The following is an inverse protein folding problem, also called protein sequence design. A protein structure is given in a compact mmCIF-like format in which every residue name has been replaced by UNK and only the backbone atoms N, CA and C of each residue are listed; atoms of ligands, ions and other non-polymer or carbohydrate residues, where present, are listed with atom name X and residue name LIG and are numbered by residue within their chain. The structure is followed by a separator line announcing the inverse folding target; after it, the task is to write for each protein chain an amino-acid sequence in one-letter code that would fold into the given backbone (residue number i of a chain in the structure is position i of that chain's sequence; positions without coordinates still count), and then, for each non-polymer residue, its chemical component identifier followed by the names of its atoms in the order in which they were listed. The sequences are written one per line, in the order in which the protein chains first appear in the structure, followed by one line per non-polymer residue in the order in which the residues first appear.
data_IF_317130546095
#
_entry.id   IF_317130546095
#
_cell.length_a   1.000
_cell.length_b   1.000
_cell.length_c   1.000
_cell.angle_alpha   90.00
_cell.angle_beta   90.00
_cell.angle_gamma   90.00
#
_symmetry.space_group_name_H-M   'P 1'
#
loop_
_entity.id
_entity.type
_entity.pdbx_description
1 polymer ?
#
# COMPACT_ATOMS: atom_id res chain seq x y z
N UNK A 1 -9.99 3.83 19.21
CA UNK A 1 -8.92 5.30 18.66
C UNK A 1 -8.99 5.27 17.16
N UNK A 2 -9.57 5.81 16.43
CA UNK A 2 -9.23 6.08 14.82
C UNK A 2 -8.79 7.54 14.96
N UNK A 3 -7.97 7.68 14.82
CA UNK A 3 -7.01 9.04 14.07
C UNK A 3 -7.76 8.93 12.23
N UNK A 4 -8.15 9.84 11.65
CA UNK A 4 -9.19 9.88 10.42
C UNK A 4 -8.65 9.29 9.51
N UNK A 5 -8.65 9.23 8.46
CA UNK A 5 -7.85 8.83 7.43
C UNK A 5 -6.84 8.63 7.06
N UNK A 6 -5.81 9.30 7.87
CA UNK A 6 -4.20 9.66 7.57
C UNK A 6 -3.34 8.22 7.34
N UNK A 7 -2.48 8.70 6.62
CA UNK A 7 -1.53 7.41 5.55
C UNK A 7 -0.27 7.67 6.93
N UNK A 8 -0.01 6.95 7.18
CA UNK A 8 1.47 6.44 8.27
C UNK A 8 2.54 7.48 7.57
N UNK A 9 3.57 8.10 8.38
CA UNK A 9 4.77 8.81 7.51
C UNK A 9 5.68 7.78 7.36
N UNK A 10 5.49 6.34 7.77
CA UNK A 10 6.48 5.13 7.64
C UNK A 10 5.38 4.21 7.61
N UNK A 11 6.34 3.00 6.84
CA UNK A 11 6.26 1.95 6.34
C UNK A 11 7.44 0.86 6.73
N UNK A 12 7.03 -0.29 7.47
CA UNK A 12 8.29 -1.49 6.90
C UNK A 12 7.59 -2.54 5.84
N UNK A 13 8.91 -2.65 5.18
CA UNK A 13 8.59 -3.67 4.02
C UNK A 13 9.80 -5.03 4.11
N UNK A 14 8.91 -5.94 4.00
CA UNK A 14 10.10 -6.90 4.51
C UNK A 14 10.60 -7.34 2.81
N UNK A 15 12.04 -7.21 3.19
CA UNK A 15 12.81 -7.44 1.53
C UNK A 15 12.64 -8.85 1.28
N UNK A 16 12.01 -9.58 -0.10
CA UNK A 16 11.96 -10.84 -0.24
C UNK A 16 13.39 -11.44 0.04
N UNK A 17 14.58 -10.50 -0.94
CA UNK A 17 15.76 -10.74 -1.02
C UNK A 17 16.33 -11.51 0.03
N UNK A 18 16.37 -10.58 1.69
CA UNK A 18 17.29 -10.86 2.61
C UNK A 18 16.28 -11.11 3.59
N UNK A 19 14.95 -11.06 3.64
CA UNK A 19 13.83 -11.70 4.88
C UNK A 19 13.93 -10.86 6.00
N UNK A 20 14.68 -9.22 5.55
CA UNK A 20 15.16 -8.43 6.11
C UNK A 20 13.48 -7.37 6.63
N UNK A 21 13.01 -6.77 7.76
CA UNK A 21 11.98 -5.72 7.60
C UNK A 21 13.30 -4.47 7.35
N UNK A 22 12.50 -3.62 6.38
CA UNK A 22 13.53 -2.24 5.99
C UNK A 22 12.07 -0.81 6.09
N UNK A 23 12.44 -0.21 7.18
CA UNK A 23 11.65 1.01 7.29
C UNK A 23 11.74 1.66 5.84
N UNK A 24 10.85 2.16 5.53
CA UNK A 24 10.89 3.69 4.12
C UNK A 24 10.05 4.96 4.96
N UNK A 25 10.36 5.90 4.80
CA UNK A 25 9.72 6.75 5.03
C UNK A 25 8.64 7.11 3.77
N UNK A 26 7.33 7.85 3.57
CA UNK A 26 6.28 8.11 3.07
C UNK A 26 6.13 9.45 3.16
N UNK A 27 6.73 10.18 2.10
CA UNK A 27 6.69 11.86 1.98
C UNK A 27 5.29 11.80 1.47
N UNK A 28 4.83 13.37 1.65
CA UNK A 28 3.90 13.93 1.92
C UNK A 28 2.95 13.96 0.53
N UNK A 29 3.58 14.21 -0.57
CA UNK A 29 2.94 13.83 -2.01
C UNK A 29 2.88 12.37 -1.97
N UNK A 30 3.67 11.25 -1.78
CA UNK A 30 3.11 10.02 -1.66
C UNK A 30 1.75 9.76 -1.21
N UNK A 31 1.85 10.16 0.26
CA UNK A 31 0.45 10.05 1.05
C UNK A 31 -0.49 10.64 0.11
N UNK A 32 -0.73 11.59 -0.16
CA UNK A 32 -1.74 12.48 -0.94
C UNK A 32 -1.75 11.69 -2.09
N UNK A 33 -1.50 11.40 -2.80
CA UNK A 33 -0.80 10.34 -3.97
C UNK A 33 -1.80 9.00 -3.68
N UNK A 34 -1.81 8.39 -2.53
CA UNK A 34 -2.59 7.10 -1.98
C UNK A 34 -3.83 7.49 -1.23
N UNK A 35 -3.59 8.17 -0.47
CA UNK A 35 -5.22 8.57 -0.20
C UNK A 35 -6.66 8.98 -1.86
N UNK A 36 -5.68 9.67 -2.70
CA UNK A 36 -6.48 10.04 -3.71
C UNK A 36 -7.14 8.49 -4.67
N UNK A 37 -5.78 7.45 -4.62
CA UNK A 37 -5.43 6.14 -5.26
C UNK A 37 -6.78 5.18 -4.24
N UNK A 38 -6.79 5.19 -3.42
CA UNK A 38 -7.44 4.47 -2.23
C UNK A 38 -9.04 4.79 -2.23
N UNK A 39 -8.85 6.30 -2.17
CA UNK A 39 -10.87 6.53 -2.20
C UNK A 39 -11.06 6.39 -3.52
N UNK A 40 -10.54 6.19 -4.79
CA UNK A 40 -10.79 5.94 -6.13
C UNK A 40 -10.84 4.45 -6.73
N UNK A 41 -10.22 3.19 -5.56
CA UNK A 41 -10.49 2.14 -5.86
C UNK A 41 -11.37 1.87 -5.35
N UNK A 42 -12.04 1.90 -4.14
CA UNK A 42 -12.93 1.88 -3.27
C UNK A 42 -12.85 0.29 -2.62
N UNK A 43 -13.38 -0.24 -2.00
CA UNK A 43 -13.70 -1.52 -1.23
C UNK A 43 -13.08 -1.26 0.56
N UNK A 44 -12.74 -2.22 0.94
CA UNK A 44 -12.08 -2.72 2.58
C UNK A 44 -10.62 -2.34 2.47
N UNK A 45 -10.51 -2.18 4.00
CA UNK A 45 -8.81 -1.84 4.09
C UNK A 45 -8.20 -3.09 4.09
N UNK A 46 -9.03 -4.56 4.20
CA UNK A 46 -8.69 -5.97 4.03
C UNK A 46 -8.45 -6.23 2.82
N UNK A 47 -9.01 -5.66 1.38
CA UNK A 47 -8.23 -5.89 0.28
C UNK A 47 -6.95 -5.75 0.13
N UNK A 48 -6.39 -5.91 -1.32
CA UNK A 48 -5.04 -5.27 -1.69
C UNK A 48 -5.01 -4.21 -2.06
N UNK A 49 -4.35 -3.01 -1.56
CA UNK A 49 -4.51 -1.86 -1.70
C UNK A 49 -3.87 -1.43 -3.16
N UNK A 50 -2.74 -2.51 -4.21
CA UNK A 50 -2.75 -2.69 -5.66
C UNK A 50 -3.18 -4.17 -6.59
N UNK A 51 -4.94 -4.39 -6.40
CA UNK A 51 -4.70 -5.69 -6.67
C UNK A 51 -4.23 -5.98 -8.35
N UNK A 52 -4.19 -7.32 -8.63
CA UNK A 52 -4.03 -7.62 -10.02
C UNK A 52 -5.00 -7.04 -11.14
N UNK A 53 -4.20 -6.59 -12.26
CA UNK A 53 -4.72 -6.43 -13.57
C UNK A 53 -5.95 -6.96 -14.26
N UNK A 54 -5.22 -8.36 -13.98
CA UNK A 54 -6.08 -9.94 -14.60
C UNK A 54 -7.40 -10.63 -13.61
N UNK A 55 -6.83 -10.57 -12.05
CA UNK A 55 -7.37 -11.38 -10.95
C UNK A 55 -7.37 -10.37 -9.80
N UNK A 56 -8.37 -9.43 -9.85
CA UNK A 56 -8.47 -8.13 -8.45
C UNK A 56 -8.34 -8.94 -7.44
N UNK A 57 -8.80 -11.17 -7.37
CA UNK A 57 -8.46 -10.98 -5.76
C UNK A 57 -7.17 -11.43 -5.64
N UNK A 58 -6.25 -11.08 -6.39
CA UNK A 58 -4.49 -11.23 -6.04
C UNK A 58 -4.00 -10.02 -5.79
N UNK A 59 -2.66 -9.71 -5.54
CA UNK A 59 -2.14 -8.95 -5.40
C UNK A 59 -0.82 -8.51 -6.72
N UNK A 60 -0.98 -7.01 -7.24
CA UNK A 60 0.13 -7.25 -8.43
C UNK A 60 1.38 -8.25 -8.12
N UNK A 61 1.34 -9.05 -9.25
CA UNK A 61 2.73 -9.36 -8.96
C UNK A 61 3.65 -8.84 -10.13
N UNK A 62 5.02 -8.29 -9.54
CA UNK A 62 5.64 -7.93 -10.71
C UNK A 62 5.81 -9.06 -11.56
N UNK A 63 6.27 -7.90 -12.70
CA UNK A 63 6.57 -9.30 -14.39
C UNK A 63 8.20 -9.12 -13.78
N UNK A 64 8.48 -10.30 -13.55
CA UNK A 64 9.91 -10.52 -13.87
C UNK A 64 10.65 -10.59 -14.99
#
# INVERSE_FOLDING_TARGET
MVAGPEIRTRAIVVQQKTGRPVQFEITNDVRASLLHWLERRGGSVEDYAFPGRVDHARHMSTIA
#
